data_IF_466874467968
#
_entry.id   IF_466874467968
#
_cell.length_a   1.000
_cell.length_b   1.000
_cell.length_c   1.000
_cell.angle_alpha   90.00
_cell.angle_beta   90.00
_cell.angle_gamma   90.00
#
_symmetry.space_group_name_H-M   'P 1'
#
loop_
_entity.id
_entity.type
_entity.pdbx_description
1 polymer ?
#
# COMPACT_ATOMS: atom_id res chain seq x y z
N UNK A 1 25.90 6.58 21.31
CA UNK A 1 26.81 5.64 20.18
C UNK A 1 26.46 5.68 18.86
N UNK A 2 27.11 6.00 17.75
CA UNK A 2 26.44 6.21 16.07
C UNK A 2 25.66 4.59 15.78
N UNK A 3 24.80 4.97 15.27
CA UNK A 3 23.84 4.10 14.65
C UNK A 3 24.23 3.30 13.84
N UNK A 4 24.02 2.03 13.84
CA UNK A 4 25.11 1.09 12.77
C UNK A 4 24.42 1.36 11.50
N UNK A 5 24.66 0.80 10.38
CA UNK A 5 23.87 0.71 9.07
C UNK A 5 22.43 -0.57 9.40
N UNK A 6 21.90 -0.46 9.09
CA UNK A 6 20.68 -1.46 9.06
C UNK A 6 19.09 -0.65 8.77
N UNK A 7 17.94 -1.64 8.43
CA UNK A 7 17.27 -0.80 8.11
C UNK A 7 15.91 -0.55 9.42
N UNK A 8 15.63 -0.06 9.50
CA UNK A 8 14.72 1.39 10.57
C UNK A 8 13.40 1.50 9.76
N UNK A 9 12.60 1.99 10.61
CA UNK A 9 11.20 2.50 10.32
C UNK A 9 11.52 3.72 9.24
N UNK A 10 10.89 3.72 8.47
CA UNK A 10 11.22 5.14 7.33
C UNK A 10 11.07 6.25 8.25
N UNK A 11 11.70 7.50 8.33
CA UNK A 11 11.70 8.45 8.78
C UNK A 11 10.54 9.22 7.90
N UNK A 12 10.42 9.56 6.70
CA UNK A 12 9.39 10.28 6.36
C UNK A 12 7.94 9.47 5.95
N UNK A 13 8.19 8.07 6.82
CA UNK A 13 6.95 7.51 7.19
C UNK A 13 5.98 6.74 5.82
N UNK A 14 6.40 6.88 4.69
CA UNK A 14 5.88 6.77 3.27
C UNK A 14 6.06 5.12 3.10
N UNK A 15 7.11 4.41 3.89
CA UNK A 15 7.33 2.97 3.48
C UNK A 15 7.86 2.63 5.19
N UNK A 16 7.19 0.52 5.17
CA UNK A 16 7.55 0.61 6.52
C UNK A 16 8.83 0.60 7.09
N UNK A 17 9.74 0.29 6.47
CA UNK A 17 11.45 0.22 6.74
C UNK A 17 12.02 1.66 5.41
N UNK A 18 13.11 1.87 6.25
CA UNK A 18 14.16 2.55 5.31
C UNK A 18 15.43 2.06 5.44
N UNK A 19 16.65 1.97 4.44
CA UNK A 19 18.15 1.58 4.98
C UNK A 19 18.87 2.96 5.52
N UNK A 20 19.26 2.37 6.36
CA UNK A 20 20.41 3.42 7.12
C UNK A 20 21.64 2.91 7.21
N UNK A 21 22.73 4.19 6.05
CA UNK A 21 23.92 3.37 5.35
C UNK A 21 24.74 3.63 6.49
N UNK A 22 24.64 4.49 8.25
CA UNK A 22 25.68 4.35 8.73
C UNK A 22 25.97 6.12 8.89
N UNK A 23 25.67 6.39 7.48
CA UNK A 23 25.65 8.06 7.46
C UNK A 23 24.59 9.19 7.23
N UNK A 24 23.89 8.51 6.06
CA UNK A 24 22.63 8.33 5.71
C UNK A 24 21.43 7.72 5.52
N UNK A 25 20.00 8.63 5.21
CA UNK A 25 19.26 7.53 4.72
C UNK A 25 19.30 7.33 3.23
N UNK A 26 19.10 6.17 2.77
CA UNK A 26 18.86 6.02 1.28
C UNK A 26 17.64 5.74 0.87
N UNK A 27 17.85 5.67 -0.53
CA UNK A 27 16.42 5.28 -1.16
C UNK A 27 16.06 4.31 -1.09
N UNK A 28 16.71 3.02 -0.47
CA UNK A 28 16.32 1.44 -0.50
C UNK A 28 15.11 1.66 1.09
N UNK A 29 14.26 0.86 0.44
CA UNK A 29 12.50 1.18 1.07
C UNK A 29 12.28 -0.24 1.20
N UNK A 30 11.44 -0.49 2.13
CA UNK A 30 10.64 -1.94 1.92
C UNK A 30 9.67 -1.78 3.07
N UNK A 31 8.42 -2.68 2.02
CA UNK A 31 7.23 -2.64 2.37
C UNK A 31 6.44 -4.11 2.22
N UNK A 32 5.96 -4.84 3.66
CA UNK A 32 5.92 -6.47 3.41
C UNK A 32 7.61 -6.78 2.70
N UNK A 33 7.12 -7.76 1.85
CA UNK A 33 8.33 -8.33 0.92
C UNK A 33 8.85 -7.57 -0.37
N UNK A 34 8.34 -6.17 -0.68
CA UNK A 34 8.97 -5.58 -1.47
C UNK A 34 10.30 -4.75 -0.83
N UNK A 35 11.45 -5.07 -1.54
CA UNK A 35 12.29 -4.10 -1.40
C UNK A 35 12.63 -3.14 -2.35
N UNK A 36 12.90 -2.12 -2.49
CA UNK A 36 13.44 -1.18 -3.69
C UNK A 36 14.30 -0.22 -4.01
N UNK A 37 15.36 0.42 -4.19
CA UNK A 37 15.98 1.02 -4.25
C UNK A 37 15.36 2.66 -4.87
N UNK A 38 14.17 2.52 -5.46
CA UNK A 38 13.27 3.85 -6.11
C UNK A 38 12.21 3.57 -5.41
N UNK A 39 11.92 4.87 -4.47
CA UNK A 39 11.06 5.20 -3.89
C UNK A 39 10.00 5.33 -4.84
N UNK A 40 8.42 4.95 -4.95
CA UNK A 40 7.75 5.59 -5.61
C UNK A 40 7.15 7.01 -5.66
N UNK A 41 7.65 8.01 -6.49
CA UNK A 41 7.19 9.23 -6.27
C UNK A 41 6.18 9.76 -5.87
N UNK A 42 5.49 10.89 -6.10
CA UNK A 42 6.59 11.65 -5.25
C UNK A 42 5.73 11.79 -3.31
N UNK A 43 6.28 12.29 -2.35
CA UNK A 43 5.59 12.47 -1.01
C UNK A 43 4.92 12.61 -0.46
N UNK A 44 4.50 13.58 -1.30
CA UNK A 44 2.97 14.55 -1.00
C UNK A 44 1.64 13.57 -2.03
N UNK A 45 0.58 13.71 -1.46
CA UNK A 45 -1.20 13.65 -2.11
C UNK A 45 -1.29 14.70 -2.62
N UNK A 46 -1.14 14.49 -4.44
CA UNK A 46 -1.54 15.41 -5.30
C UNK A 46 -2.74 16.14 -5.30
N UNK A 47 -3.22 17.27 -5.79
CA UNK A 47 -4.41 17.89 -5.84
C UNK A 47 -5.41 17.06 -6.48
N UNK A 48 -5.11 16.49 -7.49
CA UNK A 48 -5.34 15.87 -8.84
C UNK A 48 -5.36 14.54 -8.27
N UNK A 49 -6.50 13.67 -8.83
CA UNK A 49 -6.32 12.35 -8.97
C UNK A 49 -6.27 11.88 -10.33
N UNK A 50 -4.86 10.85 -9.75
CA UNK A 50 -4.29 10.18 -10.93
C UNK A 50 -4.41 8.66 -10.74
N UNK A 51 -4.23 7.55 -11.99
CA UNK A 51 -4.53 6.06 -11.70
C UNK A 51 -2.97 6.12 -11.65
N UNK A 52 -2.42 5.00 -10.31
CA UNK A 52 -1.23 4.80 -10.33
C UNK A 52 -1.11 3.43 -10.50
N UNK A 53 -1.90 2.28 -10.58
CA UNK A 53 -2.07 1.10 -11.13
C UNK A 53 -3.45 1.11 -11.24
N UNK A 54 -3.66 -0.12 -12.28
CA UNK A 54 -4.62 -1.28 -12.99
C UNK A 54 -4.65 -2.16 -13.83
N UNK A 55 -5.63 -3.34 -12.78
CA UNK A 55 -5.63 -4.43 -13.68
C UNK A 55 -6.89 -4.76 -14.98
N UNK A 56 -7.56 -3.64 -14.94
CA UNK A 56 -8.94 -3.79 -15.76
C UNK A 56 -10.06 -4.00 -14.24
N UNK A 57 -9.72 -4.79 -13.10
CA UNK A 57 -10.34 -5.62 -12.35
C UNK A 57 -10.49 -4.33 -11.08
N UNK A 58 -9.81 -3.94 -10.75
CA UNK A 58 -8.62 -3.03 -9.79
C UNK A 58 -8.69 -2.02 -10.57
N UNK A 59 -8.43 -0.95 -9.61
CA UNK A 59 -7.96 0.33 -9.85
C UNK A 59 -7.61 1.21 -8.34
N UNK A 60 -6.24 1.63 -8.49
CA UNK A 60 -5.62 2.29 -7.03
C UNK A 60 -5.43 3.85 -8.02
N UNK A 61 -5.88 4.62 -7.05
CA UNK A 61 -5.32 6.01 -8.00
C UNK A 61 -4.53 6.63 -6.83
N UNK A 62 -4.58 8.03 -7.38
CA UNK A 62 -3.60 8.58 -5.73
C UNK A 62 -4.62 8.75 -5.00
N UNK A 63 -5.87 8.82 -4.64
CA UNK A 63 -7.03 9.33 -3.85
C UNK A 63 -7.84 7.87 -3.23
N UNK A 64 -8.12 7.10 -4.13
CA UNK A 64 -9.43 5.70 -3.95
C UNK A 64 -8.50 4.59 -4.28
N UNK A 65 -9.23 3.35 -3.84
CA UNK A 65 -9.03 2.44 -4.42
C UNK A 65 -10.53 1.76 -4.96
N UNK A 66 -10.61 1.07 -6.09
CA UNK A 66 -11.72 0.91 -6.70
C UNK A 66 -11.53 -0.84 -6.73
N UNK A 67 -12.39 -1.39 -6.12
CA UNK A 67 -12.60 -3.13 -5.50
C UNK A 67 -13.78 -3.32 -6.15
N UNK A 68 -14.19 -4.61 -6.07
CA UNK A 68 -15.40 -5.47 -6.78
C UNK A 68 -16.11 -5.68 -6.15
N UNK A 69 -17.36 -5.65 -5.62
CA UNK A 69 -18.33 -7.01 -4.76
C UNK A 69 -19.07 -7.34 -5.60
N UNK A 70 -19.10 -8.81 -5.59
CA UNK A 70 -20.95 -9.13 -6.64
C UNK A 70 -20.86 -8.60 -8.14
N UNK A 71 -19.67 -8.41 -8.40
CA UNK A 71 -19.53 -7.63 -9.85
C UNK A 71 -20.20 -5.90 -10.29
N UNK A 72 -20.48 -5.47 -8.79
CA UNK A 72 -20.17 -4.02 -8.28
C UNK A 72 -18.96 -3.15 -7.59
N UNK A 73 -18.85 -2.35 -9.08
CA UNK A 73 -17.55 -1.37 -8.69
C UNK A 73 -17.88 -0.91 -7.33
N UNK A 74 -17.24 -0.92 -6.44
CA UNK A 74 -16.80 -0.11 -4.61
C UNK A 74 -15.46 0.95 -4.90
N UNK A 75 -15.87 1.92 -4.64
CA UNK A 75 -14.56 3.35 -4.28
C UNK A 75 -14.90 3.15 -2.87
N UNK A 76 -13.55 2.80 -2.40
CA UNK A 76 -12.63 3.63 -1.01
C UNK A 76 -12.10 4.25 -0.93
N UNK A 77 -12.38 5.25 -0.39
CA UNK A 77 -10.77 6.64 -0.04
C UNK A 77 -9.96 5.74 0.47
N UNK A 78 -8.59 6.38 0.65
CA UNK A 78 -7.14 5.72 1.65
C UNK A 78 -7.15 5.56 2.52
N UNK A 79 -8.01 7.35 3.22
CA UNK A 79 -8.20 7.67 4.92
C UNK A 79 -8.87 6.89 5.37
N UNK A 80 -9.61 5.77 4.74
CA UNK A 80 -10.97 4.66 5.27
C UNK A 80 -10.26 3.36 5.72
N UNK A 81 -9.20 3.35 4.23
CA UNK A 81 -8.40 1.95 5.00
C UNK A 81 -7.50 2.30 6.10
N UNK A 82 -7.44 0.98 7.02
CA UNK A 82 -7.11 1.05 8.04
C UNK A 82 -5.43 -0.08 8.01
N UNK A 83 -5.69 -1.03 7.32
CA UNK A 83 -4.09 -1.85 7.05
C UNK A 83 -4.27 -2.09 5.80
N UNK A 84 -2.81 -3.05 5.12
CA UNK A 84 -2.75 -3.33 3.89
C UNK A 84 -2.15 -4.55 4.07
N UNK A 85 -2.58 -5.60 3.81
CA UNK A 85 -1.96 -7.13 3.84
C UNK A 85 -2.45 -7.58 2.95
N UNK A 86 -1.04 -8.65 2.54
CA UNK A 86 -1.29 -9.27 1.65
C UNK A 86 -1.12 -11.10 2.07
N UNK A 87 -2.05 -11.82 1.17
CA UNK A 87 -1.78 -13.34 1.21
C UNK A 87 -1.71 -13.74 0.16
N UNK A 88 -0.74 -15.05 0.05
CA UNK A 88 -0.16 -16.13 -0.80
C UNK A 88 -0.24 -16.81 -0.85
N UNK A 89 -1.20 -18.09 -1.33
CA UNK A 89 -1.55 -19.33 -1.53
C UNK A 89 -0.27 -20.00 -2.45
N UNK A 90 -0.01 -21.31 -1.92
CA UNK A 90 0.93 -22.08 -3.01
C UNK A 90 1.06 -22.19 -4.25
N UNK A 91 -0.62 -21.81 -4.48
CA UNK A 91 -0.70 -21.83 -5.81
C UNK A 91 -0.46 -20.48 -6.47
N UNK A 92 -1.17 -19.76 -6.00
CA UNK A 92 -0.09 -18.33 -6.10
C UNK A 92 0.70 -17.77 -6.06
N UNK A 93 1.49 -18.84 -5.38
CA UNK A 93 3.28 -17.98 -5.35
C UNK A 93 3.44 -18.84 -6.77
N UNK A 94 3.23 -19.84 -7.42
CA UNK A 94 3.35 -20.24 -8.30
C UNK A 94 3.31 -19.42 -9.70
N UNK A 95 1.71 -19.03 -9.87
CA UNK A 95 1.35 -18.19 -10.47
C UNK A 95 1.78 -16.76 -10.67
N UNK A 96 2.35 -16.45 -9.44
CA UNK A 96 3.28 -15.00 -9.61
C UNK A 96 2.30 -14.09 -9.01
N UNK A 97 1.20 -14.61 -8.49
CA UNK A 97 -0.71 -13.87 -8.31
C UNK A 97 -0.68 -13.66 -6.76
N UNK A 98 -1.03 -12.99 -6.07
CA UNK A 98 -1.74 -12.94 -4.59
C UNK A 98 -2.86 -12.53 -4.34
N UNK A 99 -3.51 -12.34 -3.24
CA UNK A 99 -4.48 -11.71 -2.33
C UNK A 99 -3.92 -10.42 -1.95
N UNK A 100 -4.56 -9.26 -1.99
CA UNK A 100 -4.55 -8.02 -1.41
C UNK A 100 -5.68 -7.69 -0.50
N UNK A 101 -5.63 -7.11 0.82
CA UNK A 101 -6.97 -7.41 1.65
C UNK A 101 -6.59 -5.63 2.22
N UNK A 102 -7.61 -5.27 2.10
CA UNK A 102 -7.49 -3.80 2.50
C UNK A 102 -8.60 -4.39 3.87
N UNK A 103 -8.51 -3.31 4.72
CA UNK A 103 -9.21 -3.18 6.26
C UNK A 103 -10.02 -2.10 6.35
N UNK A 104 -10.72 -1.50 6.73
CA UNK A 104 -11.30 -0.41 6.84
C UNK A 104 -11.98 -0.12 8.15
N UNK A 105 -11.39 0.94 8.38
CA UNK A 105 -11.62 1.26 9.92
C UNK A 105 -12.85 1.95 10.07
N UNK A 106 -13.76 2.43 9.39
CA UNK A 106 -15.44 2.32 9.83
C UNK A 106 -16.19 1.97 8.83
N UNK A 107 -16.45 0.27 9.24
CA UNK A 107 -17.61 0.78 8.80
C UNK A 107 -18.98 0.64 8.37
N UNK A 108 -19.00 1.97 8.74
CA UNK A 108 -19.93 3.15 8.64
C UNK A 108 -19.87 4.15 6.89
N UNK A 109 -18.46 3.64 6.13
CA UNK A 109 -18.77 4.01 5.22
C UNK A 109 -19.40 3.07 3.88
N UNK A 110 -19.10 1.53 4.62
CA UNK A 110 -19.05 0.77 3.51
C UNK A 110 -19.61 -1.14 4.92
N UNK A 111 -20.50 -1.60 4.39
CA UNK A 111 -21.40 -2.79 5.26
C UNK A 111 -19.69 -3.31 5.81
N UNK A 112 -18.80 -3.23 5.01
CA UNK A 112 -17.78 -4.91 5.56
C UNK A 112 -16.70 -4.02 6.02
N UNK A 113 -15.83 -4.65 6.97
CA UNK A 113 -14.67 -4.10 7.27
C UNK A 113 -13.39 -4.80 6.59
N UNK A 114 -13.42 -5.82 5.56
CA UNK A 114 -12.30 -6.06 4.69
C UNK A 114 -12.66 -6.12 3.31
N UNK A 115 -11.93 -5.69 2.11
CA UNK A 115 -12.24 -5.82 1.41
C UNK A 115 -11.36 -6.51 0.47
N UNK A 116 -11.06 -7.08 -0.80
CA UNK A 116 -10.02 -8.39 -1.00
C UNK A 116 -9.95 -7.89 -2.47
N UNK A 117 -8.83 -7.86 -3.10
CA UNK A 117 -8.21 -7.73 -4.23
C UNK A 117 -7.62 -9.02 -4.71
N UNK A 118 -8.27 -10.09 -5.30
CA UNK A 118 -7.60 -11.75 -5.53
C UNK A 118 -7.00 -11.90 -7.14
N UNK A 119 -6.38 -12.49 -7.55
CA UNK A 119 -5.12 -12.83 -8.21
C UNK A 119 -4.25 -11.73 -9.02
N UNK A 120 -4.36 -10.77 -7.75
CA UNK A 120 -3.06 -9.56 -8.19
C UNK A 120 -2.06 -9.89 -8.76
N UNK A 121 -1.34 -9.90 -9.99
CA UNK A 121 -0.30 -9.52 -10.23
C UNK A 121 1.07 -9.08 -9.74
N UNK A 122 2.02 -9.48 -9.27
CA UNK A 122 2.92 -9.13 -8.70
C UNK A 122 2.80 -8.20 -7.03
N UNK A 123 2.14 -8.95 -6.63
CA UNK A 123 1.29 -8.56 -5.30
C UNK A 123 1.54 -7.60 -4.07
N UNK A 124 3.52 -8.02 -4.07
CA UNK A 124 4.17 -7.57 -3.51
C UNK A 124 4.57 -6.14 -4.07
N UNK A 125 4.48 -5.71 -4.49
CA UNK A 125 4.51 -4.28 -5.46
C UNK A 125 2.82 -3.63 -5.73
N UNK A 126 1.89 -4.24 -5.62
CA UNK A 126 0.61 -3.54 -5.25
C UNK A 126 0.73 -3.24 -4.40
N UNK A 127 0.71 -4.44 -2.84
CA UNK A 127 0.49 -4.41 -1.38
C UNK A 127 1.14 -3.02 -1.00
N UNK A 128 2.68 -3.06 -1.19
CA UNK A 128 3.64 -1.22 -1.46
C UNK A 128 2.92 -0.53 -1.69
N UNK A 129 2.09 -0.26 -2.90
CA UNK A 129 1.54 0.89 -3.71
C UNK A 129 0.30 1.35 -3.16
N UNK A 130 -0.06 0.21 -2.40
CA UNK A 130 -1.89 0.67 -1.58
C UNK A 130 -1.46 0.91 -0.27
N UNK A 131 -0.32 0.31 0.29
CA UNK A 131 0.22 0.81 1.69
C UNK A 131 0.78 1.75 1.68
N UNK A 132 1.15 2.61 1.06
CA UNK A 132 2.01 4.20 1.19
C UNK A 132 0.86 5.01 0.29
N UNK A 133 -0.07 4.80 -0.48
CA UNK A 133 -1.29 5.69 -0.89
C UNK A 133 -1.94 5.59 0.62
N UNK A 134 -2.70 4.51 1.38
CA UNK A 134 -3.47 4.44 2.68
C UNK A 134 -2.70 4.89 3.78
N UNK A 135 -1.54 4.69 3.97
CA UNK A 135 -0.34 5.54 4.48
C UNK A 135 -0.80 7.10 4.95
N UNK A 136 -0.02 7.76 3.81
CA UNK A 136 -0.42 8.60 3.13
C UNK A 136 -2.06 9.97 3.35
N UNK A 137 -2.87 9.45 3.04
CA UNK A 137 -4.23 10.03 3.28
C UNK A 137 -4.73 9.81 4.51
N UNK A 138 -3.98 8.76 5.84
CA UNK A 138 -4.34 8.37 7.49
C UNK A 138 -3.44 9.35 7.78
N UNK A 139 -2.37 10.16 7.51
CA UNK A 139 -1.50 11.07 8.05
C UNK A 139 -2.11 12.02 7.84
N UNK A 140 -2.22 12.32 6.71
CA UNK A 140 -3.13 13.77 6.41
C UNK A 140 -4.49 13.72 6.76
N UNK A 141 -5.37 12.98 7.39
CA UNK A 141 -6.29 12.92 8.26
C UNK A 141 -6.14 13.18 9.61
N UNK A 142 -5.23 12.90 9.87
CA UNK A 142 -5.38 12.87 11.57
C UNK A 142 -4.25 11.58 12.08
N UNK A 143 -4.96 10.55 11.34
CA UNK A 143 -4.76 8.99 11.82
C UNK A 143 -3.11 8.47 11.66
N UNK A 144 -2.32 8.13 12.95
CA UNK A 144 -1.32 7.85 13.13
C UNK A 144 -1.10 6.64 13.46
#
# INVERSE_FOLDING_TARGET
MPVRPGWYRDPVDDFEWRWWSGREWTHDVRTGRLTTTSALEPGTIPEGESIVWTDGRYTITTHTVHVSEGGRPVVLPWWSVAAVNQSVSALESTSGTGTIVLRVAYPGYTDRAEWRMKRVADPDRVQALAYTWMRRHRLAAGYG
#
